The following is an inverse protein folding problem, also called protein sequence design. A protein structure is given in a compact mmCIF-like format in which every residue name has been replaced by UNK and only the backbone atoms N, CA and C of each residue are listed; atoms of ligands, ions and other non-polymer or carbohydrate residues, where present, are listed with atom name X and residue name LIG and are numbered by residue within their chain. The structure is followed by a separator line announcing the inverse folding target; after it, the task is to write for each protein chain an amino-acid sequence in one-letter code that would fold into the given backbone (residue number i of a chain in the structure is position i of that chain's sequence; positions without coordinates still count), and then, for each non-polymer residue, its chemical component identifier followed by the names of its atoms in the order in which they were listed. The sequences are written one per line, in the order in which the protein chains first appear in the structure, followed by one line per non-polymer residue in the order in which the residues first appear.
data_IF_758689371460
#
_entry.id   IF_758689371460
#
_cell.length_a   1.000
_cell.length_b   1.000
_cell.length_c   1.000
_cell.angle_alpha   90.00
_cell.angle_beta   90.00
_cell.angle_gamma   90.00
#
_symmetry.space_group_name_H-M   'P 1'
#
loop_
_entity.id
_entity.type
_entity.pdbx_description
1 polymer ?
#
# COMPACT_ATOMS: atom_id res chain seq x y z
N UNK A 1 -26.43 24.45 -7.82
CA UNK A 1 -26.48 23.37 -7.06
C UNK A 1 -26.39 23.73 -5.64
N UNK A 2 -26.97 23.59 -4.51
CA UNK A 2 -27.16 23.98 -3.46
C UNK A 2 -26.09 23.08 -2.89
N UNK A 3 -25.04 22.64 -2.73
CA UNK A 3 -24.02 21.55 -1.65
C UNK A 3 -24.50 22.09 -0.21
N UNK A 4 -25.13 21.16 0.44
CA UNK A 4 -25.31 21.93 1.93
C UNK A 4 -23.79 21.42 2.44
N UNK A 5 -23.04 22.47 2.31
CA UNK A 5 -21.88 22.72 3.25
C UNK A 5 -21.49 22.15 5.09
N UNK A 6 -22.65 21.90 5.12
CA UNK A 6 -22.24 21.33 6.26
C UNK A 6 -22.57 19.42 6.32
N UNK A 7 -22.74 19.02 5.21
CA UNK A 7 -22.60 17.83 4.98
C UNK A 7 -21.82 17.07 4.38
N UNK A 8 -21.01 18.08 3.67
CA UNK A 8 -19.76 17.71 3.12
C UNK A 8 -18.59 17.60 4.01
N UNK A 9 -18.86 18.56 5.01
CA UNK A 9 -17.50 19.02 5.77
C UNK A 9 -17.31 17.90 6.65
N UNK A 10 -18.28 17.00 6.91
CA UNK A 10 -18.51 15.80 7.71
C UNK A 10 -17.59 14.56 7.26
N UNK A 11 -18.34 14.60 5.64
CA UNK A 11 -17.19 13.34 4.71
C UNK A 11 -15.79 13.46 5.03
N UNK A 12 -15.81 15.08 5.10
CA UNK A 12 -14.12 15.43 4.62
C UNK A 12 -13.08 15.38 6.17
N UNK A 13 -14.11 15.74 7.38
CA UNK A 13 -13.22 15.03 8.57
C UNK A 13 -13.21 13.78 8.79
N UNK A 14 -14.14 13.04 8.21
CA UNK A 14 -14.10 11.35 8.41
C UNK A 14 -13.02 10.29 7.54
N UNK A 15 -12.85 11.06 6.08
CA UNK A 15 -11.81 10.83 5.62
C UNK A 15 -10.31 11.00 6.42
N UNK A 16 -10.20 12.36 6.67
CA UNK A 16 -9.24 12.64 6.97
C UNK A 16 -8.73 11.93 8.53
N UNK A 17 -10.04 11.54 9.28
CA UNK A 17 -9.24 11.19 10.48
C UNK A 17 -8.94 9.51 9.70
N UNK A 18 -9.71 8.84 8.84
CA UNK A 18 -9.61 7.41 8.04
C UNK A 18 -7.91 7.49 7.75
N UNK A 19 -7.58 8.91 7.27
CA UNK A 19 -5.81 8.94 6.54
C UNK A 19 -5.23 8.74 7.69
N UNK A 20 -5.17 9.90 8.84
CA UNK A 20 -4.34 9.80 10.26
C UNK A 20 -4.12 8.30 10.70
N UNK A 21 -5.75 7.64 10.56
CA UNK A 21 -5.40 6.42 10.99
C UNK A 21 -4.21 5.22 10.30
N UNK A 22 -4.46 5.24 9.02
CA UNK A 22 -3.54 4.50 7.85
C UNK A 22 -2.19 4.90 7.97
N UNK A 23 -1.93 6.58 8.34
CA UNK A 23 -0.60 6.62 8.56
C UNK A 23 0.04 6.59 9.61
N UNK A 24 -0.63 6.44 10.41
CA UNK A 24 -0.14 6.09 12.34
C UNK A 24 0.88 4.86 11.75
N UNK A 25 0.22 3.71 11.66
CA UNK A 25 1.99 2.69 12.05
C UNK A 25 2.90 2.85 10.98
N UNK A 26 2.68 3.52 9.88
CA UNK A 26 3.68 3.69 8.66
C UNK A 26 4.28 5.00 9.64
N UNK A 27 4.47 6.25 10.31
CA UNK A 27 5.15 7.19 11.04
C UNK A 27 5.36 6.10 11.90
N UNK A 28 4.88 5.04 12.82
CA UNK A 28 5.62 4.38 13.62
C UNK A 28 6.64 3.32 12.97
N UNK A 29 6.66 2.42 11.77
CA UNK A 29 7.38 1.97 11.01
C UNK A 29 8.81 2.63 10.71
N UNK A 30 8.45 3.62 10.43
CA UNK A 30 9.35 4.64 10.01
C UNK A 30 10.39 5.48 10.87
N UNK A 31 9.61 5.74 12.28
CA UNK A 31 10.53 5.86 13.67
C UNK A 31 10.89 4.54 14.19
N UNK A 32 10.79 3.65 14.26
CA UNK A 32 11.67 2.51 14.69
C UNK A 32 12.82 1.77 13.63
N UNK A 33 12.64 1.79 12.32
CA UNK A 33 13.78 1.59 11.18
C UNK A 33 15.02 2.23 12.16
N UNK A 34 14.97 3.55 12.51
CA UNK A 34 15.97 4.48 13.20
C UNK A 34 16.59 4.09 14.42
N UNK A 35 15.83 3.16 15.25
CA UNK A 35 15.81 2.80 16.46
C UNK A 35 16.99 1.69 16.93
N UNK A 36 17.77 1.29 17.44
CA UNK A 36 18.98 0.83 18.03
C UNK A 36 17.94 -0.86 18.18
N UNK A 37 18.41 -1.75 18.24
CA UNK A 37 18.19 -3.14 18.96
C UNK A 37 17.31 -3.09 20.69
N UNK A 38 18.05 -2.48 21.10
CA UNK A 38 18.18 -2.20 22.77
C UNK A 38 17.22 -1.11 22.83
N UNK A 39 16.47 -0.39 22.22
CA UNK A 39 15.72 0.53 22.15
C UNK A 39 14.32 -0.21 21.93
N UNK A 40 14.25 -1.04 20.88
CA UNK A 40 12.94 -1.61 20.42
C UNK A 40 12.68 -2.39 21.53
N UNK A 41 13.35 -3.28 22.10
CA UNK A 41 13.43 -3.94 23.62
C UNK A 41 12.81 -3.05 24.86
N UNK A 42 13.55 -2.44 25.20
CA UNK A 42 13.42 -1.64 26.03
C UNK A 42 12.31 -0.48 26.17
N UNK A 43 12.01 -0.10 25.14
CA UNK A 43 10.86 1.26 25.02
C UNK A 43 10.28 1.18 23.61
N UNK A 44 9.64 -0.23 23.64
CA UNK A 44 8.57 -0.77 22.75
C UNK A 44 7.60 0.42 22.18
N UNK A 45 6.61 0.88 23.16
CA UNK A 45 5.51 1.86 22.67
C UNK A 45 6.11 3.28 22.15
N UNK A 46 7.75 3.81 22.15
CA UNK A 46 8.01 5.08 22.37
C UNK A 46 8.39 4.98 20.59
N UNK A 47 6.83 6.46 19.75
CA UNK A 47 7.15 6.24 19.04
C UNK A 47 8.14 7.24 18.32
N UNK A 48 9.12 7.73 19.13
CA UNK A 48 9.75 8.21 18.50
C UNK A 48 11.44 8.17 19.00
N UNK A 49 12.25 8.21 18.10
CA UNK A 49 13.43 7.37 18.43
C UNK A 49 14.45 8.34 19.45
N UNK A 50 15.64 8.01 20.65
CA UNK A 50 15.88 8.83 21.44
C UNK A 50 17.12 8.68 20.50
N UNK A 51 18.12 8.52 20.03
CA UNK A 51 19.20 8.24 19.20
C UNK A 51 18.46 8.32 17.89
N UNK A 52 18.36 8.90 16.89
CA UNK A 52 18.10 8.09 15.46
C UNK A 52 19.92 7.71 14.48
N UNK A 53 19.69 6.22 14.58
CA UNK A 53 20.67 5.50 13.91
C UNK A 53 20.73 5.28 12.32
N UNK A 54 21.52 5.38 11.36
CA UNK A 54 21.47 4.90 10.56
C UNK A 54 21.57 3.38 10.58
N UNK A 55 22.59 3.08 10.86
CA UNK A 55 23.46 1.36 10.86
C UNK A 55 22.61 0.71 10.35
N UNK A 56 21.42 0.60 11.22
CA UNK A 56 20.27 -0.51 10.51
C UNK A 56 20.05 -0.58 8.61
N UNK A 57 20.28 0.47 8.24
CA UNK A 57 20.30 0.93 6.58
C UNK A 57 21.42 0.17 6.41
N UNK A 58 22.14 0.73 6.43
CA UNK A 58 23.98 -0.42 6.19
C UNK A 58 24.17 -1.41 6.40
N UNK A 59 23.44 -2.27 7.25
CA UNK A 59 23.37 -3.18 8.08
C UNK A 59 22.33 -4.27 7.15
N UNK A 60 21.13 -3.65 6.56
CA UNK A 60 20.59 -4.26 5.56
C UNK A 60 21.08 -4.32 3.87
N UNK A 61 21.90 -3.44 3.84
CA UNK A 61 22.37 -3.11 2.22
C UNK A 61 23.43 -4.23 1.92
N UNK A 62 24.28 -4.44 3.65
CA UNK A 62 25.36 -5.02 3.47
C UNK A 62 24.95 -6.64 3.62
N UNK A 63 23.89 -6.98 4.21
CA UNK A 63 24.20 -8.71 4.67
C UNK A 63 22.98 -9.32 3.99
N UNK A 64 21.84 -8.43 3.30
CA UNK A 64 20.91 -9.02 2.80
C UNK A 64 21.20 -8.85 1.27
N UNK A 65 20.75 -9.86 0.33
CA UNK A 65 20.65 -9.45 -1.10
C UNK A 65 19.68 -8.88 -1.39
N UNK A 66 19.19 -7.58 -1.63
CA UNK A 66 18.21 -6.41 -1.22
C UNK A 66 17.95 -6.40 -3.05
N UNK A 67 18.95 -6.34 -3.53
CA UNK A 67 18.27 -6.22 -5.10
C UNK A 67 18.36 -7.44 -5.78
N UNK A 68 18.44 -8.63 -5.14
CA UNK A 68 17.44 -9.92 -5.58
C UNK A 68 16.27 -10.00 -5.23
N UNK A 69 16.09 -9.73 -4.39
CA UNK A 69 14.51 -9.59 -3.64
C UNK A 69 13.61 -8.70 -4.25
N UNK A 70 14.13 -7.85 -4.56
CA UNK A 70 13.14 -6.31 -5.52
C UNK A 70 13.30 -6.73 -6.84
N UNK A 71 14.03 -7.16 -7.55
CA UNK A 71 14.41 -7.93 -9.17
C UNK A 71 12.86 -8.78 -9.14
N UNK A 72 13.18 -10.19 -7.88
CA UNK A 72 12.68 -11.40 -8.05
C UNK A 72 11.24 -10.98 -7.84
N UNK A 73 10.42 -9.55 -7.11
CA UNK A 73 9.62 -9.47 -6.63
C UNK A 73 8.59 -8.64 -7.77
N UNK A 74 9.30 -7.97 -8.70
CA UNK A 74 8.98 -7.11 -10.05
C UNK A 74 8.72 -8.12 -10.66
N UNK A 75 9.78 -8.73 -10.93
CA UNK A 75 9.41 -10.11 -12.29
C UNK A 75 7.88 -10.89 -11.90
N UNK A 76 7.64 -11.45 -10.14
CA UNK A 76 6.82 -12.34 -10.25
C UNK A 76 5.37 -11.16 -10.44
N UNK A 77 5.50 -9.89 -9.77
CA UNK A 77 4.26 -9.11 -9.84
C UNK A 77 4.10 -8.43 -10.67
N UNK A 78 4.64 -8.49 -12.39
CA UNK A 78 4.78 -8.08 -13.91
C UNK A 78 3.95 -9.40 -14.50
N UNK A 79 4.81 -10.52 -13.94
CA UNK A 79 3.83 -11.90 -14.95
C UNK A 79 2.88 -11.48 -14.41
N UNK A 80 2.26 -11.65 -13.13
CA UNK A 80 0.99 -11.68 -12.88
C UNK A 80 0.37 -10.94 -13.14
N UNK A 81 0.30 -9.46 -13.20
CA UNK A 81 -0.09 -8.12 -14.26
C UNK A 81 -0.37 -8.45 -15.38
N UNK A 82 0.40 -9.15 -15.86
CA UNK A 82 0.14 -9.25 -17.52
C UNK A 82 -0.92 -10.16 -18.15
N UNK A 83 -0.49 -11.90 -17.06
CA UNK A 83 -1.81 -12.53 -17.18
C UNK A 83 -2.98 -12.07 -16.67
N UNK A 84 -3.27 -11.06 -15.56
CA UNK A 84 -4.46 -10.61 -15.07
C UNK A 84 -5.49 -9.50 -16.02
N UNK A 85 -4.03 -9.09 -16.93
CA UNK A 85 -4.79 -7.68 -17.87
C UNK A 85 -5.36 -8.90 -19.37
N UNK A 86 -4.66 -10.30 -19.51
CA UNK A 86 -5.08 -11.04 -20.77
C UNK A 86 -6.23 -11.70 -20.29
N UNK A 87 -6.26 -12.18 -19.54
CA UNK A 87 -7.80 -12.43 -18.88
C UNK A 87 -8.91 -11.48 -18.79
N UNK A 88 -8.72 -10.43 -18.29
CA UNK A 88 -9.29 -9.33 -17.82
C UNK A 88 -10.26 -9.01 -19.20
N UNK A 89 -9.34 -8.83 -20.29
CA UNK A 89 -9.79 -8.63 -21.57
C UNK A 89 -10.78 -9.44 -22.16
N UNK A 90 -10.30 -10.35 -21.93
CA UNK A 90 -10.63 -12.04 -22.81
C UNK A 90 -12.39 -12.14 -21.67
N UNK A 91 -11.99 -12.16 -20.58
CA UNK A 91 -13.71 -11.85 -19.77
C UNK A 91 -14.16 -11.02 -20.05
N UNK A 92 -13.94 -9.24 -20.17
CA UNK A 92 -14.87 -8.31 -20.32
C UNK A 92 -15.59 -8.80 -21.88
N UNK A 93 -14.76 -8.97 -23.01
CA UNK A 93 -15.41 -9.48 -24.23
C UNK A 93 -16.48 -10.20 -24.10
N UNK A 94 -16.39 -11.53 -23.63
CA UNK A 94 -17.26 -12.69 -23.23
C UNK A 94 -18.51 -11.80 -22.61
N UNK A 95 -17.98 -11.32 -21.49
CA UNK A 95 -19.57 -10.31 -20.51
C UNK A 95 -20.48 -10.07 -21.75
N UNK A 96 -19.44 -8.79 -22.67
CA UNK A 96 -20.54 -7.80 -23.44
C UNK A 96 -21.13 -8.45 -24.54
N UNK A 97 -20.64 -9.96 -25.33
CA UNK A 97 -20.79 -10.89 -26.01
C UNK A 97 -22.13 -11.35 -25.23
N UNK A 98 -21.89 -11.78 -24.26
CA UNK A 98 -23.18 -12.85 -23.33
C UNK A 98 -24.29 -11.99 -23.47
N UNK A 99 -24.17 -10.27 -23.24
CA UNK A 99 -25.03 -9.70 -22.77
C UNK A 99 -25.86 -9.31 -24.07
N UNK A 100 -25.32 -8.75 -24.84
CA UNK A 100 -25.84 -8.74 -25.94
C UNK A 100 -26.83 -9.73 -27.11
N UNK A 101 -26.60 -11.41 -26.52
CA UNK A 101 -27.24 -12.77 -27.33
C UNK A 101 -28.00 -12.26 -26.70
N UNK A 102 -28.37 -12.14 -25.12
CA UNK A 102 -29.72 -12.15 -24.03
C UNK A 102 -31.04 -11.15 -24.57
N UNK A 103 -30.36 -9.95 -25.11
CA UNK A 103 -31.30 -9.03 -25.33
C UNK A 103 -31.79 -8.55 -26.73
N UNK A 104 -31.69 -9.88 -27.38
CA UNK A 104 -31.91 -9.80 -28.81
C UNK A 104 -31.69 -8.94 -29.56
N UNK A 105 -31.34 -7.87 -29.52
CA UNK A 105 -31.07 -6.20 -29.98
C UNK A 105 -29.23 -5.93 -29.91
N UNK A 106 -29.14 -6.44 -31.07
CA UNK A 106 -27.70 -6.85 -31.68
C UNK A 106 -27.80 -6.41 -33.42
#
# INVERSE_FOLDING_TARGET
MKINSYRDWYWHILLLFAVVIQLWPLFFMLSTSFKTMDQIFLSTLNPLPAKPVLDNYLYVLKNLPLVQYIVNTLLIASSITLAKIITSILAGFAFVYADCQQYHSC
#
